data_IF_344735051083
#
_entry.id   IF_344735051083
#
_cell.length_a   1.000
_cell.length_b   1.000
_cell.length_c   1.000
_cell.angle_alpha   90.00
_cell.angle_beta   90.00
_cell.angle_gamma   90.00
#
_symmetry.space_group_name_H-M   'P 1'
#
loop_
_entity.id
_entity.type
_entity.pdbx_description
1 polymer ?
#
# COMPACT_ATOMS: atom_id res chain seq x y z
N UNK A 1 -4.38 11.06 17.30
CA UNK A 1 -3.00 10.58 17.60
C UNK A 1 -2.62 11.37 19.41
N UNK A 2 -2.82 11.26 19.92
CA UNK A 2 -2.19 11.61 21.59
C UNK A 2 -0.82 12.45 21.25
N UNK A 3 -1.01 13.58 21.22
CA UNK A 3 0.20 14.73 21.24
C UNK A 3 0.97 14.75 22.39
N UNK A 4 0.48 14.74 23.51
CA UNK A 4 1.20 14.46 24.75
C UNK A 4 2.75 13.66 24.70
N UNK A 5 2.55 12.56 24.07
CA UNK A 5 3.88 11.83 24.08
C UNK A 5 4.87 12.67 23.86
N UNK A 6 4.96 13.74 22.58
CA UNK A 6 6.06 14.17 22.18
C UNK A 6 6.35 15.60 23.18
N UNK A 7 5.39 15.73 23.79
CA UNK A 7 6.09 16.76 25.13
C UNK A 7 6.64 16.50 26.00
N UNK A 8 7.02 15.65 26.30
CA UNK A 8 8.05 14.84 27.28
C UNK A 8 9.09 14.18 26.56
N UNK A 9 8.74 13.39 25.62
CA UNK A 9 10.29 12.88 24.65
C UNK A 9 10.48 14.29 23.73
N UNK A 10 12.13 14.55 24.06
CA UNK A 10 12.89 15.77 23.33
C UNK A 10 13.09 14.42 22.29
N UNK A 11 12.10 14.48 20.86
CA UNK A 11 12.33 13.82 19.87
C UNK A 11 13.27 14.90 18.84
N UNK A 12 14.32 14.42 18.07
CA UNK A 12 14.91 15.12 16.98
C UNK A 12 14.56 14.84 16.21
N UNK A 13 14.45 13.29 15.54
CA UNK A 13 13.53 13.24 14.20
C UNK A 13 12.89 11.92 14.50
N UNK A 14 11.70 11.79 13.38
CA UNK A 14 10.68 10.77 13.23
C UNK A 14 10.90 10.47 12.10
N UNK A 15 11.15 8.75 11.79
CA UNK A 15 11.29 8.39 10.70
C UNK A 15 10.09 6.99 10.41
N UNK A 16 9.89 6.94 8.97
CA UNK A 16 8.84 5.51 8.87
C UNK A 16 9.82 4.52 8.73
N UNK A 17 9.30 3.52 9.13
CA UNK A 17 10.16 1.87 8.57
C UNK A 17 8.90 1.16 8.11
N UNK A 18 9.35 0.87 6.85
CA UNK A 18 8.36 0.66 5.98
C UNK A 18 8.37 -1.17 5.85
N UNK A 19 9.85 -1.82 7.02
CA UNK A 19 10.23 -3.17 7.08
C UNK A 19 9.43 -3.59 8.18
N UNK A 20 9.20 -5.02 7.67
CA UNK A 20 8.00 -6.24 8.64
C UNK A 20 9.08 -6.54 8.97
N UNK A 21 9.00 -6.76 10.80
CA UNK A 21 9.89 -7.23 11.78
C UNK A 21 10.14 -9.10 11.31
N UNK A 22 8.51 -9.42 11.70
CA UNK A 22 8.15 -10.83 11.77
C UNK A 22 8.87 -10.99 10.35
N UNK A 23 8.78 -10.78 8.99
CA UNK A 23 9.19 -11.33 8.09
C UNK A 23 10.64 -11.96 8.12
N UNK A 24 11.20 -10.52 8.93
CA UNK A 24 13.03 -11.24 9.02
C UNK A 24 13.22 -12.44 9.97
N UNK A 25 12.31 -11.91 10.65
CA UNK A 25 12.54 -13.22 12.03
C UNK A 25 11.72 -14.44 11.60
N UNK A 26 11.00 -14.67 10.46
CA UNK A 26 10.54 -16.04 10.04
C UNK A 26 11.59 -15.85 8.98
N UNK A 27 11.86 -15.57 7.57
CA UNK A 27 12.99 -15.60 7.19
C UNK A 27 14.85 -15.48 7.27
N UNK A 28 15.00 -15.77 8.38
CA UNK A 28 16.18 -15.42 8.96
C UNK A 28 17.25 -16.15 8.43
N UNK A 29 16.61 -17.75 8.13
CA UNK A 29 17.59 -18.47 7.35
C UNK A 29 17.84 -18.09 5.85
N UNK A 30 16.93 -17.88 5.31
CA UNK A 30 17.19 -18.03 3.88
C UNK A 30 17.65 -16.28 3.05
N UNK A 31 16.91 -15.50 4.40
CA UNK A 31 17.34 -13.55 3.77
C UNK A 31 18.01 -12.88 5.07
N UNK A 32 19.38 -12.48 4.48
CA UNK A 32 19.95 -12.04 5.29
C UNK A 32 20.10 -10.22 5.24
N UNK A 33 18.58 -9.61 5.73
CA UNK A 33 18.80 -7.58 5.28
C UNK A 33 19.90 -6.91 5.77
N UNK A 34 20.86 -7.57 6.59
CA UNK A 34 22.09 -6.55 6.85
C UNK A 34 22.88 -6.46 5.16
N UNK A 35 23.33 -7.64 4.95
CA UNK A 35 23.64 -8.45 3.21
C UNK A 35 22.74 -7.37 2.59
N UNK A 36 21.68 -7.62 2.57
CA UNK A 36 20.65 -6.93 1.15
C UNK A 36 21.02 -5.53 1.26
N UNK A 37 21.36 -4.97 2.62
CA UNK A 37 21.40 -3.62 2.67
C UNK A 37 22.84 -3.00 2.20
N UNK A 38 23.40 -3.38 3.29
CA UNK A 38 25.07 -3.33 2.46
C UNK A 38 25.08 -3.68 0.67
N UNK A 39 24.36 -4.38 0.13
CA UNK A 39 24.70 -4.41 -1.53
C UNK A 39 24.16 -3.43 -2.39
N UNK A 40 22.74 -3.29 -1.73
CA UNK A 40 21.66 -2.03 -2.47
C UNK A 40 22.56 -1.09 -2.22
N UNK A 41 23.43 -0.35 -0.97
CA UNK A 41 24.16 1.06 -0.77
C UNK A 41 25.27 0.76 -1.76
N UNK A 42 26.07 -0.46 -1.69
CA UNK A 42 27.12 -0.27 -2.56
C UNK A 42 26.77 -0.21 -3.77
N UNK A 43 25.69 -1.18 -4.55
CA UNK A 43 25.48 -0.61 -5.95
C UNK A 43 24.98 0.40 -6.17
N UNK A 44 24.06 1.50 -5.09
CA UNK A 44 23.65 2.94 -5.90
C UNK A 44 24.64 3.71 -5.57
N UNK A 45 25.58 3.59 -4.47
CA UNK A 45 27.14 4.86 -4.46
C UNK A 45 28.34 4.51 -5.92
N UNK A 46 28.02 3.39 -6.43
CA UNK A 46 28.79 3.05 -7.75
C UNK A 46 28.22 3.57 -8.58
N UNK A 47 26.64 3.90 -8.68
CA UNK A 47 26.26 4.06 -10.25
C UNK A 47 26.10 5.75 -10.20
N UNK A 48 25.64 6.41 -8.86
CA UNK A 48 25.86 8.01 -8.02
C UNK A 48 26.90 8.24 -6.81
N UNK A 49 27.83 8.57 -7.51
CA UNK A 49 28.76 8.89 -6.10
C UNK A 49 28.50 10.06 -5.90
N UNK A 50 28.84 10.68 -5.08
CA UNK A 50 28.16 11.50 -4.28
C UNK A 50 26.60 11.90 -3.70
N UNK A 51 25.96 11.05 -4.43
CA UNK A 51 24.36 11.40 -3.67
C UNK A 51 24.12 10.85 -2.37
N UNK A 52 23.78 11.65 -1.66
CA UNK A 52 23.23 11.31 -0.20
C UNK A 52 21.79 10.84 0.05
N UNK A 53 20.89 10.65 -1.34
CA UNK A 53 19.88 10.61 -1.45
C UNK A 53 19.15 9.34 -1.42
N UNK A 54 19.98 8.28 -1.05
CA UNK A 54 19.86 6.45 -0.71
C UNK A 54 18.09 6.45 -0.12
N UNK A 55 17.54 6.08 -0.27
CA UNK A 55 15.76 5.66 0.83
C UNK A 55 16.04 3.75 0.54
N UNK A 56 16.24 3.38 1.73
CA UNK A 56 16.05 2.49 1.79
C UNK A 56 14.76 1.79 1.78
N UNK A 57 13.69 2.77 1.88
CA UNK A 57 12.18 1.93 2.00
C UNK A 57 11.87 1.41 0.58
N UNK A 58 12.26 2.41 -0.66
CA UNK A 58 12.17 2.52 -2.18
C UNK A 58 12.45 1.34 -2.16
N UNK A 59 13.72 0.42 -1.97
CA UNK A 59 14.54 -0.42 -2.17
C UNK A 59 13.47 -1.69 -1.50
N UNK A 60 13.10 -1.57 -0.62
CA UNK A 60 12.12 -2.56 -0.12
C UNK A 60 11.02 -3.00 -0.63
N UNK A 61 10.27 -1.42 -1.32
CA UNK A 61 9.52 -1.79 -1.98
C UNK A 61 9.56 -2.75 -3.57
N UNK A 62 10.68 -2.02 -4.01
CA UNK A 62 10.59 -2.93 -5.23
C UNK A 62 11.54 -4.59 -5.16
N UNK A 63 11.71 -4.74 -3.79
CA UNK A 63 12.23 -6.20 -3.48
C UNK A 63 10.72 -7.20 -3.30
N UNK A 64 9.66 -5.98 -2.86
CA UNK A 64 8.18 -6.51 -2.25
C UNK A 64 7.85 -6.92 -3.80
N UNK A 65 7.62 -5.84 -4.77
CA UNK A 65 7.18 -6.11 -6.07
C UNK A 65 8.20 -7.25 -7.22
N UNK A 66 9.05 -7.53 -6.79
CA UNK A 66 9.78 -8.28 -7.75
C UNK A 66 9.23 -9.81 -7.41
N UNK A 67 9.65 -9.75 -5.93
CA UNK A 67 9.24 -10.97 -4.96
C UNK A 67 7.93 -11.51 -4.90
N UNK A 68 6.85 -11.07 -5.28
CA UNK A 68 5.58 -10.79 -5.62
C UNK A 68 5.53 -11.45 -7.09
N UNK A 69 5.83 -10.58 -8.03
CA UNK A 69 5.92 -10.96 -9.45
C UNK A 69 6.28 -12.53 -9.57
N UNK A 70 7.59 -12.31 -9.08
CA UNK A 70 8.28 -13.82 -9.45
C UNK A 70 7.45 -15.38 -8.70
N UNK A 71 6.91 -14.64 -7.32
CA UNK A 71 5.84 -16.04 -6.78
C UNK A 71 4.71 -15.73 -8.15
N UNK A 72 3.97 -15.21 -8.36
CA UNK A 72 2.60 -14.88 -8.84
C UNK A 72 3.03 -15.72 -10.26
N UNK A 73 3.54 -15.43 -11.22
CA UNK A 73 3.90 -15.53 -12.46
C UNK A 73 4.55 -17.35 -12.64
N UNK A 74 5.42 -17.58 -11.69
CA UNK A 74 5.78 -18.55 -11.36
C UNK A 74 4.60 -19.61 -11.04
N UNK A 75 3.57 -20.02 -9.95
CA UNK A 75 1.90 -20.02 -9.89
C UNK A 75 1.53 -20.10 -10.86
N UNK A 76 1.16 -18.99 -11.88
CA UNK A 76 0.52 -18.79 -12.71
C UNK A 76 0.62 -19.68 -14.14
N UNK A 77 1.69 -19.62 -14.28
CA UNK A 77 2.77 -20.89 -15.32
C UNK A 77 2.39 -22.04 -14.73
N UNK A 78 2.28 -22.60 -13.69
CA UNK A 78 1.75 -24.26 -13.31
C UNK A 78 0.50 -24.17 -13.69
N UNK A 79 -0.44 -23.20 -13.67
CA UNK A 79 -2.29 -22.90 -14.06
C UNK A 79 -2.11 -23.06 -14.87
N UNK A 80 -1.61 -22.09 -15.96
CA UNK A 80 -2.12 -21.63 -17.14
C UNK A 80 -0.88 -22.10 -18.38
N UNK A 81 -0.23 -23.39 -18.82
CA UNK A 81 1.20 -23.48 -19.29
C UNK A 81 0.83 -22.62 -20.37
N UNK A 82 1.33 -21.84 -20.89
CA UNK A 82 1.50 -21.07 -22.55
C UNK A 82 1.73 -21.92 -23.43
N UNK A 83 1.28 -22.89 -23.90
CA UNK A 83 1.13 -23.83 -24.97
C UNK A 83 1.51 -23.02 -26.65
N UNK A 84 2.40 -23.10 -27.20
CA UNK A 84 2.76 -22.71 -28.18
C UNK A 84 1.73 -23.27 -29.52
N UNK A 85 1.08 -24.14 -29.16
CA UNK A 85 0.71 -25.38 -30.39
C UNK A 85 -1.15 -24.56 -30.82
N UNK A 86 -1.93 -23.92 -30.01
CA UNK A 86 -3.19 -23.34 -29.89
C UNK A 86 -3.28 -22.20 -30.43
N UNK A 87 -3.66 -22.24 -32.49
CA UNK A 87 -3.76 -21.39 -33.54
C UNK A 87 -4.42 -20.22 -32.82
N UNK A 88 -4.44 -20.15 -32.17
CA UNK A 88 -5.37 -18.86 -30.98
C UNK A 88 -3.89 -17.37 -30.36
N UNK A 89 -3.83 -16.65 -31.05
CA UNK A 89 -2.86 -15.52 -30.96
C UNK A 89 -2.99 -14.76 -29.43
N UNK A 90 -2.83 -15.84 -28.43
CA UNK A 90 -3.38 -15.09 -27.23
C UNK A 90 -2.10 -14.84 -26.22
N UNK A 91 -0.79 -14.88 -27.44
CA UNK A 91 0.45 -14.60 -26.96
C UNK A 91 0.67 -13.19 -27.88
N UNK A 92 0.01 -12.65 -28.87
CA UNK A 92 0.31 -11.60 -29.65
C UNK A 92 -0.27 -10.00 -29.42
N UNK A 93 0.95 -9.75 -28.65
CA UNK A 93 -0.12 -8.33 -27.72
C UNK A 93 1.00 -7.27 -29.13
N UNK A 94 -0.05 -6.36 -29.36
CA UNK A 94 0.21 -5.04 -30.09
C UNK A 94 -0.35 -3.75 -29.40
N UNK A 95 0.78 -2.69 -28.99
CA UNK A 95 0.17 -1.71 -28.75
C UNK A 95 -0.73 -0.52 -29.81
N UNK A 96 -1.37 0.18 -29.34
CA UNK A 96 -2.34 1.42 -30.12
C UNK A 96 -1.15 1.80 -30.82
N UNK A 97 -1.48 1.94 -32.53
CA UNK A 97 -0.77 3.05 -33.20
C UNK A 97 -1.81 3.55 -33.72
N UNK A 98 -1.60 4.87 -34.69
CA UNK A 98 -2.31 5.43 -35.94
C UNK A 98 -3.60 4.53 -36.70
N UNK A 99 -2.78 3.72 -36.92
CA UNK A 99 -2.82 2.50 -37.98
C UNK A 99 -3.35 0.94 -37.56
N UNK A 100 -3.37 0.79 -36.40
CA UNK A 100 -3.73 -0.54 -35.94
C UNK A 100 -4.22 -0.17 -34.68
N UNK A 101 -5.22 -1.18 -34.47
CA UNK A 101 -6.13 -1.14 -33.09
C UNK A 101 -4.70 -1.78 -31.94
N UNK A 102 -4.85 -1.28 -31.25
CA UNK A 102 -4.60 -2.35 -29.86
C UNK A 102 -4.73 -3.59 -29.70
N UNK A 103 -4.12 -5.32 -29.57
CA UNK A 103 -4.39 -6.43 -29.33
C UNK A 103 -3.46 -6.49 -27.81
N UNK A 104 -4.99 -6.87 -27.02
CA UNK A 104 -4.25 -6.94 -25.40
C UNK A 104 -4.08 -8.32 -25.24
N UNK A 105 -2.96 -8.79 -24.45
CA UNK A 105 -2.94 -9.79 -23.73
C UNK A 105 -3.56 -10.66 -23.54
N UNK A 106 -4.08 -12.22 -23.93
CA UNK A 106 -5.42 -12.63 -23.88
C UNK A 106 -5.32 -12.91 -22.26
N UNK A 107 -3.91 -13.98 -21.67
CA UNK A 107 -4.19 -13.76 -20.42
C UNK A 107 -3.68 -12.68 -19.44
N UNK A 108 -3.70 -11.47 -19.87
CA UNK A 108 -3.26 -10.52 -18.97
C UNK A 108 -4.82 -10.34 -17.97
N UNK A 109 -5.54 -10.45 -17.80
CA UNK A 109 -6.66 -10.70 -17.35
C UNK A 109 -6.78 -11.62 -16.33
N UNK A 110 -6.35 -12.93 -16.74
CA UNK A 110 -6.27 -13.75 -15.50
C UNK A 110 -5.06 -13.48 -14.66
N UNK A 111 -3.54 -13.16 -15.29
CA UNK A 111 -3.11 -13.39 -14.84
C UNK A 111 -2.80 -11.89 -13.42
N UNK A 112 -3.52 -11.05 -13.53
CA UNK A 112 -4.02 -9.72 -12.93
C UNK A 112 -4.60 -10.19 -12.03
N UNK A 113 -5.70 -10.93 -11.92
CA UNK A 113 -6.75 -11.65 -11.24
C UNK A 113 -5.89 -12.47 -10.00
N UNK A 114 -4.78 -13.25 -10.61
CA UNK A 114 -4.31 -14.54 -10.12
C UNK A 114 -3.30 -13.48 -8.97
N UNK A 115 -2.45 -12.43 -9.55
CA UNK A 115 -1.31 -11.64 -8.54
C UNK A 115 -2.77 -10.85 -7.72
N UNK A 116 -3.54 -10.40 -7.66
CA UNK A 116 -4.45 -9.76 -6.66
C UNK A 116 -4.73 -11.20 -5.78
N UNK A 117 -5.44 -12.05 -5.68
CA UNK A 117 -5.72 -13.05 -4.98
C UNK A 117 -4.66 -13.12 -4.21
N UNK A 118 -3.41 -13.34 -4.40
CA UNK A 118 -1.91 -13.90 -4.00
C UNK A 118 -1.90 -13.33 -2.46
N UNK A 119 -2.19 -14.02 -1.33
CA UNK A 119 -1.65 -13.59 -0.25
C UNK A 119 -0.20 -13.92 -0.46
N UNK A 120 0.97 -13.45 -0.04
CA UNK A 120 1.98 -13.56 0.06
C UNK A 120 2.62 -12.02 1.14
N UNK A 121 3.35 -12.76 1.97
CA UNK A 121 3.97 -11.89 3.19
C UNK A 121 5.20 -11.18 2.75
N UNK A 122 6.17 -10.15 2.43
CA UNK A 122 6.79 -9.41 2.15
C UNK A 122 7.89 -9.00 3.15
N UNK A 123 9.17 -8.12 2.92
CA UNK A 123 9.72 -7.59 3.49
C UNK A 123 9.01 -6.02 4.20
N UNK A 124 7.83 -5.87 3.12
CA UNK A 124 6.86 -4.73 3.95
C UNK A 124 6.05 -5.18 4.62
N UNK A 125 5.52 -6.34 4.67
CA UNK A 125 4.34 -6.85 5.04
C UNK A 125 3.48 -7.78 4.32
N UNK A 126 2.46 -7.45 4.32
CA UNK A 126 1.23 -8.30 3.29
C UNK A 126 1.47 -7.32 2.08
N UNK A 127 1.84 -8.44 1.25
CA UNK A 127 1.58 -8.08 -0.61
C UNK A 127 0.30 -8.27 -1.27
N UNK A 128 -0.89 -8.31 -0.06
CA UNK A 128 -2.28 -8.01 -0.97
C UNK A 128 -2.55 -7.41 -1.13
N UNK A 129 -1.94 -5.63 -0.68
CA UNK A 129 -2.61 -4.51 -0.99
C UNK A 129 -3.06 -4.26 -2.24
N UNK A 130 -2.47 -4.99 -3.58
CA UNK A 130 -3.43 -4.78 -4.96
C UNK A 130 -4.40 -5.53 -4.73
N UNK A 131 -5.27 -5.97 -4.10
CA UNK A 131 -6.64 -6.14 -3.42
C UNK A 131 -7.29 -4.42 -3.01
N UNK A 132 -7.28 -4.07 -4.34
CA UNK A 132 -8.18 -2.96 -4.37
C UNK A 132 -9.87 -3.06 -4.62
N UNK A 133 -10.24 -3.95 -3.53
CA UNK A 133 -11.78 -4.01 -3.59
C UNK A 133 -12.10 -2.81 -3.47
N UNK A 134 -12.89 -2.13 -4.18
CA UNK A 134 -13.60 -1.07 -3.92
C UNK A 134 -14.99 -1.61 -3.59
N UNK A 135 -15.62 -1.36 -2.47
CA UNK A 135 -16.83 -1.00 -1.92
C UNK A 135 -17.06 -1.75 -0.71
N UNK A 136 -16.80 -2.40 -0.33
CA UNK A 136 -17.27 -3.64 1.16
C UNK A 136 -16.94 -3.90 2.26
N UNK A 137 -15.51 -3.61 2.40
CA UNK A 137 -14.89 -3.41 4.06
C UNK A 137 -13.62 -2.64 4.44
N UNK A 138 -13.62 -1.68 5.18
CA UNK A 138 -12.92 -0.56 5.14
C UNK A 138 -12.27 -1.03 6.16
N UNK A 139 -11.59 -2.54 6.44
CA UNK A 139 -10.47 -2.83 6.79
C UNK A 139 -9.56 -4.11 6.35
N UNK A 140 -9.57 -4.35 5.40
CA UNK A 140 -7.94 -4.89 4.50
C UNK A 140 -7.01 -4.60 4.63
N UNK A 141 -6.76 -3.45 4.52
CA UNK A 141 -5.48 -2.70 4.26
C UNK A 141 -4.64 -3.21 5.26
N UNK A 142 -3.76 -4.42 5.47
CA UNK A 142 -3.00 -4.77 6.31
C UNK A 142 -1.82 -4.36 6.40
N UNK A 143 -1.22 -2.93 6.01
CA UNK A 143 -0.21 -2.29 5.99
C UNK A 143 0.18 -1.54 7.19
N UNK A 144 1.43 -1.95 8.10
CA UNK A 144 1.70 -1.53 9.07
C UNK A 144 2.70 -0.58 8.91
N UNK A 145 2.50 0.77 9.24
CA UNK A 145 4.11 1.51 8.75
C UNK A 145 4.60 1.53 10.58
N UNK A 146 5.98 1.06 10.60
CA UNK A 146 6.58 1.53 11.81
C UNK A 146 7.21 2.58 12.22
N UNK A 147 7.30 3.85 13.04
CA UNK A 147 7.48 4.75 13.91
C UNK A 147 8.46 4.88 14.61
N UNK A 148 10.29 5.05 13.91
CA UNK A 148 11.14 5.34 14.78
C UNK A 148 11.37 6.78 14.60
N UNK A 149 11.47 6.85 16.47
CA UNK A 149 12.52 8.34 16.58
C UNK A 149 13.81 8.09 17.15
N UNK A 150 14.17 9.26 16.73
CA UNK A 150 16.07 9.58 17.05
C UNK A 150 16.01 10.35 18.30
N UNK A 151 16.20 9.99 19.53
CA UNK A 151 16.27 10.97 20.78
C UNK A 151 17.76 12.11 20.63
N UNK A 152 17.61 12.54 21.33
CA UNK A 152 19.20 13.51 21.66
C UNK A 152 20.35 12.50 21.94
N UNK A 153 19.80 11.15 22.79
CA UNK A 153 21.03 10.26 22.77
C UNK A 153 21.64 9.71 22.01
N UNK A 154 21.05 10.14 20.36
CA UNK A 154 21.07 9.46 19.39
C UNK A 154 21.21 7.86 19.08
N UNK A 155 20.09 7.28 19.93
CA UNK A 155 19.78 6.10 19.64
C UNK A 155 18.29 6.47 18.72
N UNK A 156 17.85 5.72 18.25
CA UNK A 156 16.34 5.09 16.78
C UNK A 156 16.00 4.43 17.88
N UNK A 157 14.24 4.59 19.00
CA UNK A 157 13.78 4.23 19.55
C UNK A 157 12.41 3.57 18.62
N UNK A 158 12.36 2.39 18.56
CA UNK A 158 10.87 2.10 17.58
C UNK A 158 9.71 2.56 18.80
N UNK A 159 8.58 3.43 18.60
CA UNK A 159 7.79 4.51 19.35
C UNK A 159 6.23 3.70 19.07
N UNK A 160 6.39 2.81 17.97
CA UNK A 160 5.18 2.31 17.68
C UNK A 160 4.57 2.00 16.10
N UNK A 161 3.49 1.73 15.91
CA UNK A 161 3.14 1.43 14.28
C UNK A 161 1.92 2.49 13.76
N UNK A 162 1.88 2.95 13.21
CA UNK A 162 0.50 3.66 12.54
C UNK A 162 0.11 2.03 10.99
N UNK A 163 -1.50 2.20 11.76
CA UNK A 163 -2.16 1.17 10.63
C UNK A 163 -3.05 1.91 9.96
N UNK A 164 -3.33 1.84 8.69
CA UNK A 164 -4.67 2.91 7.67
C UNK A 164 -6.18 2.33 8.48
N UNK A 165 -6.92 3.37 9.64
CA UNK A 165 -7.64 2.60 9.85
C UNK A 165 -9.43 2.97 9.36
N UNK A 166 -8.97 4.11 8.40
CA UNK A 166 -9.71 5.03 7.40
C UNK A 166 -9.47 5.30 6.31
N UNK A 167 -10.33 4.79 5.38
CA UNK A 167 -10.19 5.23 4.27
C UNK A 167 -10.41 6.70 3.78
N UNK A 168 -9.10 7.72 3.21
CA UNK A 168 -8.87 8.45 2.76
C UNK A 168 -9.70 9.31 1.96
N UNK A 169 -10.94 9.58 1.61
CA UNK A 169 -11.57 10.01 0.49
C UNK A 169 -11.00 12.06 0.23
N UNK A 170 -10.56 11.42 -0.94
CA UNK A 170 -9.92 13.11 -1.17
C UNK A 170 -11.24 13.83 -1.78
N UNK A 171 -11.23 14.93 -1.96
CA UNK A 171 -12.79 15.52 -2.67
C UNK A 171 -12.56 16.83 -2.74
N UNK A 172 -12.96 17.30 -3.69
CA UNK A 172 -12.44 18.99 -4.21
C UNK A 172 -14.20 20.29 -3.20
N UNK A 173 -13.44 21.24 -2.87
CA UNK A 173 -14.73 21.71 -2.21
C UNK A 173 -15.20 22.26 -3.70
N UNK A 174 -16.42 22.23 -4.03
CA UNK A 174 -17.17 22.65 -5.18
C UNK A 174 -18.71 23.01 -4.61
N UNK A 175 -19.33 23.76 -4.81
CA UNK A 175 -20.63 23.74 -4.51
C UNK A 175 -21.63 23.20 -5.64
N UNK A 176 -22.64 22.56 -5.95
CA UNK A 176 -23.05 21.84 -4.67
C UNK A 176 -22.58 20.40 -3.84
N UNK A 177 -21.58 20.18 -4.82
CA UNK A 177 -20.77 18.65 -4.58
C UNK A 177 -20.12 18.59 -3.07
N UNK A 178 -19.75 19.43 -2.49
CA UNK A 178 -19.01 19.65 -1.14
C UNK A 178 -18.52 21.46 -0.53
N UNK A 179 -19.61 21.18 0.49
CA UNK A 179 -19.37 22.28 0.70
C UNK A 179 -19.25 22.26 2.43
N UNK A 180 -18.92 23.36 3.07
CA UNK A 180 -18.84 23.85 4.79
C UNK A 180 -20.11 24.19 4.84
N UNK A 181 -20.30 23.67 6.18
CA UNK A 181 -21.92 23.94 6.99
C UNK A 181 -22.04 25.49 7.56
N UNK A 182 -22.99 26.28 7.45
CA UNK A 182 -23.09 27.31 8.19
C UNK A 182 -22.39 27.48 9.70
N UNK A 183 -22.50 26.34 10.48
CA UNK A 183 -21.69 26.23 11.64
C UNK A 183 -20.72 25.10 11.96
N UNK A 184 -19.79 25.53 10.75
CA UNK A 184 -18.56 24.56 10.24
C UNK A 184 -18.14 24.63 11.89
N UNK A 185 -17.48 25.89 12.19
CA UNK A 185 -16.37 26.10 13.21
C UNK A 185 -16.89 25.27 14.80
N UNK A 186 -18.35 24.94 14.91
CA UNK A 186 -18.77 24.18 16.21
C UNK A 186 -18.54 22.43 15.70
N UNK A 187 -18.26 22.06 14.82
CA UNK A 187 -18.75 20.85 14.08
C UNK A 187 -17.05 20.20 14.09
N UNK A 188 -17.23 18.86 14.30
CA UNK A 188 -15.58 18.46 14.33
C UNK A 188 -15.54 17.05 12.70
N UNK A 189 -14.89 17.11 12.81
CA UNK A 189 -14.09 16.81 11.41
C UNK A 189 -15.16 16.65 10.21
N UNK A 190 -15.47 15.13 9.94
CA UNK A 190 -16.90 15.37 8.41
C UNK A 190 -18.11 15.58 8.83
N UNK A 191 -18.14 16.21 9.85
CA UNK A 191 -19.84 17.23 10.42
C UNK A 191 -19.88 18.28 9.56
N UNK A 192 -18.35 18.93 9.65
CA UNK A 192 -18.09 20.27 9.06
C UNK A 192 -19.33 20.25 7.57
N UNK A 193 -18.87 19.65 6.88
CA UNK A 193 -19.72 19.68 5.28
C UNK A 193 -20.67 18.92 4.92
N UNK A 194 -21.50 19.43 4.05
CA UNK A 194 -22.78 19.29 3.78
C UNK A 194 -22.61 19.21 2.22
N UNK A 195 -23.47 18.43 1.56
CA UNK A 195 -23.22 17.94 0.10
C UNK A 195 -23.76 16.65 -0.28
N UNK A 196 -24.10 17.36 -2.00
CA UNK A 196 -24.98 16.20 -2.49
C UNK A 196 -24.16 14.65 -2.71
N UNK A 197 -22.92 14.87 -2.72
CA UNK A 197 -21.64 14.06 -3.02
C UNK A 197 -21.70 13.09 -1.42
N UNK A 198 -22.09 13.88 -0.15
CA UNK A 198 -22.00 13.37 1.12
C UNK A 198 -23.35 12.43 1.05
N UNK A 199 -24.46 13.23 0.49
CA UNK A 199 -25.76 12.30 0.33
C UNK A 199 -25.41 10.93 -0.49
N UNK A 200 -25.10 11.20 -1.47
CA UNK A 200 -25.04 9.88 -2.59
C UNK A 200 -23.89 9.09 -1.85
N UNK A 201 -22.50 9.43 -0.71
CA UNK A 201 -22.24 8.44 -0.35
C UNK A 201 -22.80 7.64 0.94
N UNK A 202 -23.61 8.68 1.85
CA UNK A 202 -24.26 8.18 2.94
C UNK A 202 -25.61 7.42 2.19
N UNK A 203 -26.01 7.58 1.04
CA UNK A 203 -26.99 6.79 0.95
C UNK A 203 -27.02 5.85 0.15
N UNK A 204 -25.47 5.38 -0.31
CA UNK A 204 -24.75 3.55 -0.81
C UNK A 204 -25.19 2.95 0.42
N UNK A 205 -26.23 1.49 0.11
CA UNK A 205 -26.41 0.71 1.15
C UNK A 205 -25.70 0.13 1.59
N UNK A 206 -25.39 0.44 2.94
CA UNK A 206 -24.20 -0.64 3.72
C UNK A 206 -25.66 -0.87 4.37
N UNK A 207 -26.01 -1.62 4.77
CA UNK A 207 -26.59 -2.64 5.63
C UNK A 207 -26.10 -2.31 6.84
N UNK A 208 -26.50 -1.70 7.96
CA UNK A 208 -25.62 -2.11 9.44
C UNK A 208 -26.99 -2.08 10.48
N UNK A 209 -26.96 -3.19 11.10
CA UNK A 209 -28.15 -3.31 11.97
C UNK A 209 -27.21 -2.43 13.87
N UNK A 210 -27.77 -1.36 14.50
CA UNK A 210 -27.09 -1.18 15.60
C UNK A 210 -27.46 -2.11 16.87
N UNK A 211 -26.13 -1.96 17.48
CA UNK A 211 -26.35 -2.86 18.74
C UNK A 211 -26.79 -1.68 19.88
N UNK A 212 -27.95 -1.94 20.49
CA UNK A 212 -28.80 -1.31 21.80
C UNK A 212 -27.89 -1.30 22.93
N UNK A 213 -27.67 -0.32 23.51
CA UNK A 213 -26.76 -0.03 24.78
C UNK A 213 -27.82 -0.90 25.53
N UNK A 214 -27.35 -2.04 26.01
CA UNK A 214 -27.98 -2.72 27.62
C UNK A 214 -27.52 -1.85 28.68
N UNK A 215 -28.41 -1.52 29.51
CA UNK A 215 -28.69 -0.77 30.67
C UNK A 215 -28.09 -1.56 31.63
#
# INVERSE_FOLDING_TARGET
MDMELFRHNHARFIAVDAVYPLFLQENMAIFNFSDFKESVKNSWFKQNPGSKNFKMSEAAFIFDAIYLAAHSVLNFSQLYPIEPSSGVHHTTVKCRSTTHSQVPYGYGRKLINHIRNTTLIGLTGDLARINLQPIQHPANHNFSFRINLLGYTGRIDDIGYWEPVTDVVTTIMERPYVMLKKNHFEMDKNSQFEAFALICWKSCPTTWVLPTPSM
#
